data_IF_290836216930
#
_entry.id   IF_290836216930
#
_cell.length_a   1.000
_cell.length_b   1.000
_cell.length_c   1.000
_cell.angle_alpha   90.00
_cell.angle_beta   90.00
_cell.angle_gamma   90.00
#
_symmetry.space_group_name_H-M   'P 1'
#
loop_
_entity.id
_entity.type
_entity.pdbx_description
1 polymer ?
#
# COMPACT_ATOMS: atom_id res chain seq x y z
N UNK A 1 30.25 -40.64 -40.23
CA UNK A 1 29.02 -40.54 -40.10
C UNK A 1 28.35 -38.67 -39.75
N UNK A 2 28.71 -37.94 -40.89
CA UNK A 2 28.64 -36.45 -40.86
C UNK A 2 27.92 -35.81 -39.97
N UNK A 3 27.65 -35.26 -38.74
CA UNK A 3 26.47 -34.45 -38.13
C UNK A 3 25.99 -32.98 -38.78
N UNK A 4 25.12 -33.44 -39.85
CA UNK A 4 24.34 -31.66 -40.13
C UNK A 4 24.35 -30.93 -39.35
N UNK A 5 25.54 -29.99 -39.48
CA UNK A 5 24.94 -28.47 -38.68
C UNK A 5 23.72 -27.58 -39.21
N UNK A 6 22.41 -27.73 -38.51
CA UNK A 6 21.37 -27.13 -38.84
C UNK A 6 22.09 -25.59 -38.62
N UNK A 7 21.68 -24.90 -39.61
CA UNK A 7 21.86 -23.46 -40.23
C UNK A 7 20.46 -22.97 -39.24
N UNK A 8 20.96 -22.42 -37.82
CA UNK A 8 19.66 -21.53 -37.61
C UNK A 8 19.54 -20.28 -38.29
N UNK A 9 17.92 -20.39 -39.13
CA UNK A 9 18.10 -19.25 -39.72
C UNK A 9 17.61 -17.90 -38.99
N UNK A 10 18.03 -16.63 -39.34
CA UNK A 10 18.16 -15.51 -38.79
C UNK A 10 16.70 -15.19 -38.75
N UNK A 11 16.26 -14.69 -37.39
CA UNK A 11 14.81 -14.45 -37.31
C UNK A 11 14.51 -13.46 -37.93
N UNK A 12 13.66 -12.71 -38.79
CA UNK A 12 13.31 -11.79 -39.57
C UNK A 12 13.40 -10.47 -39.04
N UNK A 13 13.80 -9.40 -39.72
CA UNK A 13 13.83 -8.17 -38.84
C UNK A 13 13.12 -7.83 -38.07
N UNK A 14 12.75 -7.69 -36.79
CA UNK A 14 11.65 -7.58 -35.73
C UNK A 14 11.36 -6.18 -36.42
N UNK A 15 9.80 -6.04 -36.44
CA UNK A 15 9.36 -4.66 -37.06
C UNK A 15 9.64 -3.25 -35.99
N UNK A 16 10.20 -2.19 -36.62
CA UNK A 16 10.63 -0.91 -36.32
C UNK A 16 9.39 -0.56 -35.09
N UNK A 17 9.66 -0.27 -33.80
CA UNK A 17 8.87 0.47 -33.12
C UNK A 17 8.72 1.61 -33.41
N UNK A 18 7.24 1.85 -33.36
CA UNK A 18 6.97 3.52 -33.80
C UNK A 18 8.08 4.78 -32.86
N UNK A 19 8.39 5.64 -33.83
CA UNK A 19 9.52 6.70 -32.85
C UNK A 19 10.75 5.84 -32.84
N UNK A 20 11.02 5.07 -32.90
CA UNK A 20 12.67 4.64 -33.07
C UNK A 20 13.27 4.46 -34.67
N UNK A 21 13.03 5.27 -35.43
CA UNK A 21 13.40 4.84 -36.72
C UNK A 21 14.13 5.73 -37.43
N UNK A 22 15.03 7.20 -36.52
CA UNK A 22 16.10 7.88 -36.34
C UNK A 22 16.98 6.83 -35.54
N UNK A 23 16.55 6.10 -34.02
CA UNK A 23 17.64 5.81 -33.86
C UNK A 23 18.22 4.30 -34.46
N UNK A 24 17.23 3.42 -35.51
CA UNK A 24 17.78 2.74 -35.68
C UNK A 24 18.26 2.79 -37.13
N UNK A 25 18.69 4.09 -37.67
CA UNK A 25 19.78 4.76 -38.70
C UNK A 25 20.74 5.25 -38.14
N UNK A 26 20.87 5.74 -36.83
CA UNK A 26 22.05 6.72 -36.57
C UNK A 26 23.20 5.24 -35.20
N UNK A 27 21.60 4.66 -34.31
CA UNK A 27 22.37 3.63 -33.61
C UNK A 27 21.80 2.21 -33.61
N UNK A 28 22.09 1.61 -34.77
CA UNK A 28 21.25 0.20 -34.91
C UNK A 28 21.30 -0.94 -33.99
N UNK A 29 22.28 -0.96 -33.59
CA UNK A 29 22.81 -1.84 -32.47
C UNK A 29 22.46 -1.71 -30.91
N UNK A 30 22.40 -0.58 -30.60
CA UNK A 30 21.75 -0.05 -29.00
C UNK A 30 20.01 -0.46 -29.27
N UNK A 31 19.69 0.17 -30.58
CA UNK A 31 17.91 0.12 -30.80
C UNK A 31 17.87 -1.56 -30.92
N UNK A 32 18.66 -2.08 -31.36
CA UNK A 32 18.35 -3.64 -31.64
C UNK A 32 18.42 -4.40 -30.34
N UNK A 33 19.20 -4.09 -29.47
CA UNK A 33 19.29 -4.53 -28.06
C UNK A 33 18.28 -3.96 -26.71
N UNK A 34 17.72 -2.77 -27.56
CA UNK A 34 16.89 -2.35 -26.57
C UNK A 34 15.49 -3.05 -27.13
N UNK A 35 15.27 -3.47 -28.22
CA UNK A 35 14.06 -4.05 -28.76
C UNK A 35 13.96 -5.64 -28.26
N UNK A 36 14.85 -6.35 -28.31
CA UNK A 36 15.11 -7.18 -28.10
C UNK A 36 15.01 -8.29 -26.38
N UNK A 37 15.42 -6.77 -25.61
CA UNK A 37 14.84 -6.54 -24.08
C UNK A 37 13.15 -6.43 -23.92
N UNK A 38 13.01 -5.72 -24.30
CA UNK A 38 11.21 -5.46 -24.22
C UNK A 38 10.60 -6.45 -24.99
N UNK A 39 11.43 -7.29 -25.90
CA UNK A 39 10.58 -8.51 -26.35
C UNK A 39 10.57 -9.53 -25.41
N UNK A 40 11.75 -9.88 -24.63
CA UNK A 40 12.37 -10.43 -23.52
C UNK A 40 11.37 -10.31 -22.46
N UNK A 41 10.96 -9.32 -21.96
CA UNK A 41 10.47 -9.41 -20.97
C UNK A 41 9.16 -8.93 -21.25
N UNK A 42 7.99 -9.36 -22.51
CA UNK A 42 6.82 -9.27 -22.78
C UNK A 42 6.47 -10.57 -22.98
N UNK A 43 7.34 -11.73 -22.28
CA UNK A 43 6.45 -12.71 -21.96
C UNK A 43 6.06 -12.80 -20.78
N UNK A 44 6.43 -11.81 -19.76
CA UNK A 44 6.09 -12.39 -18.79
C UNK A 44 5.29 -10.98 -17.93
N UNK A 45 5.85 -9.81 -18.82
CA UNK A 45 5.08 -8.27 -18.56
C UNK A 45 3.73 -8.41 -19.32
N UNK A 46 2.71 -7.49 -18.85
CA UNK A 46 1.70 -6.94 -19.16
C UNK A 46 1.98 -5.76 -20.16
N UNK A 47 1.23 -5.54 -21.83
CA UNK A 47 1.61 -4.90 -22.40
C UNK A 47 1.67 -3.50 -21.92
N UNK A 48 0.84 -2.97 -21.22
CA UNK A 48 0.93 -1.38 -20.51
C UNK A 48 2.21 -1.40 -19.92
N UNK A 49 2.91 -2.09 -19.12
CA UNK A 49 4.17 -2.43 -18.59
C UNK A 49 5.16 -1.91 -19.73
N UNK A 50 5.06 -3.02 -20.67
CA UNK A 50 6.28 -3.28 -21.71
C UNK A 50 5.73 -1.45 -22.25
N UNK A 51 4.70 -0.97 -22.62
CA UNK A 51 4.88 0.58 -23.06
C UNK A 51 4.91 1.49 -22.46
N UNK A 52 5.20 1.28 -20.78
CA UNK A 52 6.22 2.52 -20.27
C UNK A 52 7.85 1.86 -19.85
N UNK A 53 7.87 0.75 -20.27
CA UNK A 53 9.61 0.51 -19.86
C UNK A 53 10.06 1.41 -21.93
N UNK A 54 9.13 1.06 -23.00
CA UNK A 54 9.39 1.16 -23.54
C UNK A 54 9.86 2.95 -23.76
N UNK A 55 8.93 3.47 -23.21
CA UNK A 55 9.33 5.00 -23.32
C UNK A 55 10.29 5.51 -22.53
N UNK A 56 10.87 4.67 -21.15
CA UNK A 56 11.40 5.38 -20.50
C UNK A 56 12.92 5.27 -20.94
N UNK A 57 12.80 3.83 -22.05
CA UNK A 57 13.96 3.33 -22.51
C UNK A 57 14.37 4.16 -23.89
N UNK A 58 13.43 4.62 -24.22
CA UNK A 58 13.12 5.45 -25.50
C UNK A 58 13.93 6.71 -25.21
N UNK A 59 13.79 7.17 -24.01
CA UNK A 59 13.87 8.48 -23.27
C UNK A 59 15.54 8.59 -23.28
N UNK A 60 16.17 7.65 -22.58
CA UNK A 60 17.21 7.22 -22.34
C UNK A 60 18.02 6.99 -23.64
N UNK A 61 17.44 6.63 -25.19
CA UNK A 61 18.66 5.93 -26.50
C UNK A 61 18.31 7.32 -26.93
N UNK A 62 17.51 8.60 -26.78
CA UNK A 62 17.55 9.48 -27.58
C UNK A 62 18.15 10.82 -26.53
N UNK A 63 18.43 10.35 -25.53
CA UNK A 63 19.49 11.45 -24.72
C UNK A 63 20.83 10.99 -25.24
N UNK A 64 21.49 9.51 -25.78
CA UNK A 64 22.04 9.15 -25.80
C UNK A 64 22.71 9.92 -27.22
N UNK A 65 21.86 9.64 -28.05
CA UNK A 65 21.54 10.15 -29.42
C UNK A 65 22.16 11.54 -29.36
N UNK A 66 21.57 12.55 -28.38
CA UNK A 66 21.53 13.63 -28.67
C UNK A 66 22.95 14.44 -27.83
N UNK A 67 23.52 13.97 -27.12
CA UNK A 67 24.44 14.53 -26.37
C UNK A 67 25.59 13.66 -26.32
N UNK A 68 25.51 12.02 -27.16
CA UNK A 68 26.57 11.19 -26.56
C UNK A 68 26.24 10.30 -27.80
N UNK A 69 26.68 11.16 -29.44
CA UNK A 69 26.41 10.38 -30.88
C UNK A 69 27.45 9.19 -30.44
N UNK A 70 28.22 9.17 -29.91
CA UNK A 70 29.68 8.44 -30.49
C UNK A 70 29.08 6.99 -29.64
N UNK A 71 28.29 6.83 -28.91
CA UNK A 71 27.84 5.87 -27.92
C UNK A 71 26.64 5.44 -28.54
N UNK A 72 26.91 4.29 -29.67
CA UNK A 72 26.04 3.72 -30.44
C UNK A 72 25.92 1.73 -30.34
N UNK A 73 26.06 1.46 -28.85
CA UNK A 73 26.01 0.27 -28.58
C UNK A 73 25.95 0.61 -26.89
N UNK A 74 24.88 -0.82 -26.39
CA UNK A 74 24.70 -0.35 -25.01
C UNK A 74 25.84 -0.87 -23.75
N UNK A 75 26.89 -1.58 -24.51
CA UNK A 75 28.17 -1.97 -23.61
C UNK A 75 28.95 -0.58 -23.40
N UNK A 76 28.76 0.63 -24.45
CA UNK A 76 29.58 1.37 -24.09
C UNK A 76 28.95 2.67 -23.34
N UNK A 77 28.08 2.25 -22.70
CA UNK A 77 27.66 3.40 -21.58
C UNK A 77 28.18 3.16 -20.39
N UNK A 78 28.27 4.32 -20.00
CA UNK A 78 29.27 4.13 -18.64
C UNK A 78 28.44 4.94 -17.85
N UNK A 79 29.07 5.30 -16.53
CA UNK A 79 28.69 6.05 -15.24
C UNK A 79 28.54 7.32 -15.56
N UNK A 80 29.24 7.87 -16.28
CA UNK A 80 29.10 9.42 -16.97
C UNK A 80 28.34 9.29 -17.98
N UNK A 81 27.37 8.88 -18.68
CA UNK A 81 26.02 8.85 -19.33
C UNK A 81 25.17 8.90 -18.63
N UNK A 82 25.49 8.01 -17.42
CA UNK A 82 24.36 7.84 -16.67
C UNK A 82 23.63 9.22 -15.33
N UNK A 83 25.06 9.34 -15.22
CA UNK A 83 25.04 10.67 -14.58
C UNK A 83 24.13 11.92 -15.34
N UNK A 84 24.95 12.48 -16.56
CA UNK A 84 24.43 12.94 -17.31
C UNK A 84 22.58 13.34 -17.80
N UNK A 85 22.74 11.54 -17.63
CA UNK A 85 20.78 11.45 -18.09
C UNK A 85 20.36 11.94 -16.77
N UNK A 86 20.78 11.42 -15.82
CA UNK A 86 19.98 12.07 -14.44
C UNK A 86 20.06 13.95 -14.13
N UNK A 87 20.70 14.47 -14.78
CA UNK A 87 20.60 16.08 -14.94
C UNK A 87 19.61 16.01 -15.79
N UNK A 88 19.51 15.56 -17.35
CA UNK A 88 18.95 15.93 -17.86
C UNK A 88 17.22 15.75 -17.73
N UNK A 89 17.34 13.94 -17.16
CA UNK A 89 15.88 13.91 -17.01
C UNK A 89 15.10 15.12 -15.69
N UNK A 90 15.73 15.73 -14.50
CA UNK A 90 15.54 16.76 -13.85
C UNK A 90 15.08 18.38 -14.56
N UNK A 91 16.09 18.60 -15.53
CA UNK A 91 15.92 20.05 -16.06
C UNK A 91 14.92 19.91 -17.52
N UNK A 92 14.73 18.74 -17.93
CA UNK A 92 13.60 18.60 -19.25
C UNK A 92 12.50 19.29 -18.76
N UNK A 93 11.50 20.29 -19.01
CA UNK A 93 10.37 19.84 -18.92
C UNK A 93 9.07 19.41 -19.35
N UNK A 94 8.43 19.08 -18.83
CA UNK A 94 7.57 17.98 -19.16
C UNK A 94 6.58 18.69 -20.32
N UNK A 95 5.85 17.93 -21.33
CA UNK A 95 4.69 18.76 -22.18
C UNK A 95 3.97 19.77 -21.51
N UNK A 96 3.72 19.91 -20.03
CA UNK A 96 3.27 20.69 -19.24
C UNK A 96 3.99 21.99 -19.07
N UNK A 97 5.38 21.87 -19.36
CA UNK A 97 5.88 23.54 -18.79
C UNK A 97 6.26 23.45 -17.36
N UNK A 98 6.06 21.95 -16.65
CA UNK A 98 6.33 21.84 -15.58
C UNK A 98 7.50 20.58 -15.33
N UNK A 99 8.87 20.73 -14.08
CA UNK A 99 9.68 19.64 -13.88
C UNK A 99 9.25 18.39 -13.43
N UNK A 100 9.71 17.15 -14.10
CA UNK A 100 9.27 16.26 -13.77
C UNK A 100 9.11 15.65 -12.41
N UNK A 101 8.23 15.13 -11.50
CA UNK A 101 7.75 14.52 -10.23
C UNK A 101 9.02 13.55 -10.05
N UNK A 102 9.36 13.68 -8.80
CA UNK A 102 10.22 12.68 -8.48
C UNK A 102 9.87 11.25 -8.49
N UNK A 103 8.30 10.87 -8.11
CA UNK A 103 8.32 9.47 -8.35
C UNK A 103 8.21 9.03 -10.07
N UNK A 104 8.10 9.84 -10.74
CA UNK A 104 8.53 9.70 -12.58
C UNK A 104 10.05 9.63 -12.66
N UNK A 105 10.99 10.55 -12.25
CA UNK A 105 12.21 10.08 -12.35
C UNK A 105 12.59 9.47 -11.80
N UNK A 106 12.30 8.52 -10.26
CA UNK A 106 12.42 7.78 -9.53
C UNK A 106 12.13 6.29 -10.72
N UNK A 107 10.54 5.99 -10.99
CA UNK A 107 10.40 5.01 -11.88
C UNK A 107 11.47 4.89 -12.97
N UNK A 108 11.48 6.18 -14.19
CA UNK A 108 12.56 5.90 -15.42
C UNK A 108 13.86 5.37 -14.87
N UNK A 109 14.58 5.97 -14.02
CA UNK A 109 15.48 5.55 -13.66
C UNK A 109 15.39 4.03 -12.99
N UNK A 110 14.82 3.40 -12.62
CA UNK A 110 14.25 2.11 -11.55
C UNK A 110 14.36 0.83 -12.90
N UNK A 111 13.32 1.65 -14.17
CA UNK A 111 13.27 0.48 -15.22
C UNK A 111 14.67 0.45 -15.75
N UNK A 112 15.53 2.00 -15.97
CA UNK A 112 16.84 1.80 -17.01
C UNK A 112 17.68 0.97 -15.90
N UNK A 113 17.83 1.27 -14.91
CA UNK A 113 18.47 0.27 -13.48
C UNK A 113 18.01 -1.03 -14.20
N UNK A 114 16.83 -1.97 -14.07
CA UNK A 114 16.43 -2.91 -14.21
C UNK A 114 16.68 -3.62 -15.41
N UNK A 115 16.89 -3.07 -16.78
CA UNK A 115 17.44 -2.84 -17.99
C UNK A 115 18.91 -3.37 -17.95
N UNK A 116 19.72 -2.69 -17.39
CA UNK A 116 21.21 -2.99 -17.04
C UNK A 116 21.11 -4.41 -15.91
N UNK A 117 20.53 -3.79 -15.46
CA UNK A 117 20.98 -5.72 -14.37
C UNK A 117 20.90 -6.74 -15.06
N UNK A 118 19.74 -6.78 -15.62
CA UNK A 118 19.52 -7.64 -16.53
C UNK A 118 20.25 -8.14 -17.45
N UNK A 119 20.55 -7.01 -18.54
CA UNK A 119 21.09 -7.66 -19.65
C UNK A 119 22.39 -8.20 -18.95
N UNK A 120 23.05 -7.54 -18.04
CA UNK A 120 24.60 -8.10 -17.72
C UNK A 120 24.16 -9.46 -17.01
N UNK A 121 23.22 -9.82 -16.17
CA UNK A 121 22.76 -11.05 -15.27
C UNK A 121 22.57 -12.49 -16.29
N UNK A 122 22.02 -11.62 -17.72
CA UNK A 122 21.70 -12.77 -18.96
C UNK A 122 23.20 -12.92 -20.10
N UNK A 123 24.02 -12.09 -19.35
CA UNK A 123 25.52 -12.19 -20.27
C UNK A 123 24.74 -11.94 -21.69
N UNK A 124 24.41 -11.08 -21.93
CA UNK A 124 23.91 -10.31 -23.55
C UNK A 124 25.75 -9.67 -24.10
N UNK A 125 25.80 -10.23 -25.06
CA UNK A 125 26.69 -9.58 -25.98
C UNK A 125 27.11 -8.19 -26.10
N UNK A 126 25.90 -7.63 -25.99
CA UNK A 126 26.15 -5.87 -26.13
C UNK A 126 26.31 -5.89 -24.46
N UNK A 127 25.94 -6.24 -23.63
CA UNK A 127 25.51 -5.49 -22.01
C UNK A 127 27.41 -5.30 -21.58
N UNK A 128 27.45 -3.69 -20.61
CA UNK A 128 28.34 -3.82 -19.83
C UNK A 128 29.00 -4.43 -18.88
N UNK A 129 29.96 -3.66 -18.49
CA UNK A 129 30.83 -5.12 -18.39
C UNK A 129 30.65 -5.42 -16.79
N UNK A 130 30.13 -4.27 -16.75
CA UNK A 130 29.29 -3.90 -14.98
C UNK A 130 27.70 -2.98 -14.88
N UNK A 131 27.37 -3.19 -14.55
CA UNK A 131 25.62 -2.57 -14.68
C UNK A 131 26.53 -0.96 -13.72
N UNK A 132 26.58 0.29 -14.90
CA UNK A 132 26.63 1.30 -14.86
C UNK A 132 25.23 2.31 -13.60
N UNK A 133 24.66 1.47 -12.89
CA UNK A 133 24.23 2.20 -12.12
C UNK A 133 23.94 1.63 -10.85
N UNK A 134 23.56 2.54 -9.62
CA UNK A 134 23.69 2.04 -8.41
C UNK A 134 22.30 2.06 -7.69
N UNK A 135 21.67 1.51 -6.62
CA UNK A 135 20.09 1.46 -5.68
C UNK A 135 20.46 3.09 -5.71
N UNK A 136 21.52 3.77 -4.79
CA UNK A 136 21.57 5.13 -4.68
C UNK A 136 21.78 6.02 -5.69
N UNK A 137 21.62 5.83 -7.04
CA UNK A 137 21.04 6.57 -8.01
C UNK A 137 19.31 7.14 -8.15
N UNK A 138 18.64 6.29 -6.99
CA UNK A 138 16.90 6.38 -7.49
C UNK A 138 16.81 7.49 -6.23
N UNK A 139 15.86 8.55 -6.87
CA UNK A 139 15.34 9.29 -5.48
C UNK A 139 14.78 8.49 -4.76
N UNK A 140 14.87 9.11 -2.96
CA UNK A 140 13.69 8.54 -2.32
C UNK A 140 12.32 8.83 -2.95
N UNK A 141 11.45 7.82 -2.26
CA UNK A 141 10.25 7.58 -2.41
C UNK A 141 9.25 8.82 -2.23
N UNK A 142 8.98 10.31 -2.36
CA UNK A 142 7.98 11.12 -1.06
C UNK A 142 6.78 9.67 -1.23
N UNK A 143 6.34 9.83 0.24
CA UNK A 143 5.14 8.92 0.90
C UNK A 143 4.20 10.28 0.89
N UNK A 144 3.37 10.57 0.33
CA UNK A 144 2.33 11.83 0.83
C UNK A 144 1.52 11.28 1.25
N UNK A 145 0.90 11.76 2.30
CA UNK A 145 -0.87 11.40 2.73
C UNK A 145 -1.59 10.94 1.43
N UNK A 146 -2.65 9.64 1.66
CA UNK A 146 -3.17 9.97 0.49
C UNK A 146 -4.07 10.63 0.72
N UNK A 147 -4.99 10.84 -0.51
CA UNK A 147 -5.77 12.21 -0.64
C UNK A 147 -7.03 11.32 -0.35
N UNK A 148 -7.79 11.75 0.34
CA UNK A 148 -9.50 11.28 0.90
C UNK A 148 -10.67 12.30 0.82
N UNK A 149 -11.66 11.92 0.25
CA UNK A 149 -12.99 12.74 1.09
C UNK A 149 -13.22 12.63 2.36
N UNK A 150 -13.02 14.10 2.84
CA UNK A 150 -13.92 14.14 4.39
C UNK A 150 -15.17 13.38 4.47
N UNK A 151 -15.96 13.74 5.49
CA UNK A 151 -17.12 12.27 6.06
C UNK A 151 -18.20 13.96 5.22
N UNK A 152 -17.83 15.12 4.82
CA UNK A 152 -18.61 16.20 4.63
C UNK A 152 -18.81 15.85 3.07
N UNK A 153 -17.70 16.81 2.31
CA UNK A 153 -17.49 16.27 0.93
C UNK A 153 -17.88 14.42 0.61
N UNK A 154 -17.85 13.72 1.39
CA UNK A 154 -17.93 12.53 0.73
C UNK A 154 -19.50 12.31 0.99
N UNK A 155 -20.46 12.72 2.05
CA UNK A 155 -21.38 12.80 1.70
C UNK A 155 -23.05 13.31 0.66
N UNK A 156 -22.11 14.67 0.83
CA UNK A 156 -21.94 15.62 -0.71
C UNK A 156 -22.20 15.48 -1.96
N UNK A 157 -21.06 14.33 -1.69
CA UNK A 157 -21.01 13.61 -3.65
C UNK A 157 -22.01 12.49 -3.43
N UNK A 158 -22.24 11.78 -2.38
CA UNK A 158 -22.78 9.95 -2.32
C UNK A 158 -24.86 10.97 -2.81
N UNK A 159 -24.92 12.25 -1.95
CA UNK A 159 -26.45 12.78 -1.97
C UNK A 159 -26.33 12.72 -3.87
N UNK A 160 -25.79 13.42 -4.08
CA UNK A 160 -25.58 13.96 -5.75
C UNK A 160 -25.49 12.02 -6.72
N UNK A 161 -24.69 11.24 -6.11
CA UNK A 161 -24.97 10.19 -6.70
C UNK A 161 -26.46 9.39 -6.51
N UNK A 162 -27.03 9.34 -5.30
CA UNK A 162 -27.87 9.09 -5.29
C UNK A 162 -29.50 9.43 -6.09
N UNK A 163 -28.95 10.83 -6.49
CA UNK A 163 -29.87 11.50 -6.84
C UNK A 163 -29.66 11.72 -8.64
N UNK A 164 -28.86 10.97 -8.71
CA UNK A 164 -28.15 10.55 -10.34
C UNK A 164 -29.58 10.03 -11.47
N UNK A 165 -29.83 10.25 -12.35
CA UNK A 165 -31.11 9.52 -12.82
C UNK A 165 -30.11 8.43 -13.81
N UNK A 166 -29.04 8.52 -14.30
CA UNK A 166 -28.08 7.84 -14.98
C UNK A 166 -27.91 6.16 -14.59
N UNK A 167 -28.79 5.39 -14.14
CA UNK A 167 -28.34 3.87 -13.38
C UNK A 167 -26.81 4.08 -14.03
N UNK A 168 -26.15 3.68 -14.87
CA UNK A 168 -25.00 3.26 -15.37
C UNK A 168 -23.94 3.78 -14.36
N UNK A 169 -24.02 5.73 -14.49
CA UNK A 169 -22.95 6.24 -13.58
C UNK A 169 -23.19 6.33 -12.12
N UNK A 170 -24.39 5.95 -11.28
CA UNK A 170 -24.93 5.78 -9.98
C UNK A 170 -24.77 4.33 -9.56
N UNK A 171 -24.56 3.07 -10.76
CA UNK A 171 -23.91 2.13 -9.86
C UNK A 171 -22.90 2.01 -10.05
N UNK A 172 -22.41 2.35 -11.17
CA UNK A 172 -20.45 2.73 -10.84
C UNK A 172 -20.11 3.16 -10.14
N UNK A 173 -20.49 4.39 -9.53
CA UNK A 173 -19.79 5.58 -8.34
C UNK A 173 -20.29 4.64 -6.91
N UNK A 174 -21.35 4.05 -6.66
CA UNK A 174 -21.53 3.50 -5.46
C UNK A 174 -20.87 2.13 -5.38
N UNK A 175 -20.37 0.92 -6.39
CA UNK A 175 -19.48 0.42 -6.30
C UNK A 175 -18.32 0.75 -5.97
N UNK A 176 -17.81 1.52 -6.48
CA UNK A 176 -16.67 2.35 -6.01
C UNK A 176 -16.34 2.86 -4.48
N UNK A 177 -17.67 3.29 -4.36
CA UNK A 177 -17.86 3.76 -3.04
C UNK A 177 -17.94 2.99 -1.97
N UNK A 178 -18.57 1.91 -2.44
CA UNK A 178 -18.85 0.47 -1.23
C UNK A 178 -17.74 -0.52 -0.72
N UNK A 179 -16.98 -0.78 -2.40
CA UNK A 179 -16.22 -1.85 -2.35
C UNK A 179 -14.63 -1.21 -2.71
N UNK A 180 -14.66 -0.21 -3.20
CA UNK A 180 -13.58 0.54 -2.65
C UNK A 180 -12.22 -0.13 -3.90
N UNK A 181 -12.71 -0.78 -4.61
CA UNK A 181 -12.06 -1.68 -5.71
C UNK A 181 -11.41 -0.70 -6.67
N UNK A 182 -10.15 -1.21 -7.08
CA UNK A 182 -9.56 -0.57 -8.65
C UNK A 182 -10.08 0.09 -9.78
N UNK A 183 -10.05 0.67 -10.57
CA UNK A 183 -11.09 1.14 -11.76
C UNK A 183 -10.82 0.29 -13.10
N UNK A 184 -9.70 -0.57 -12.85
CA UNK A 184 -9.12 -1.43 -13.92
C UNK A 184 -10.06 -2.77 -13.03
N UNK A 185 -10.56 -2.96 -11.87
CA UNK A 185 -11.47 -4.42 -11.45
C UNK A 185 -12.70 -3.86 -12.01
N UNK A 186 -13.09 -2.45 -11.51
CA UNK A 186 -14.78 -1.92 -11.71
C UNK A 186 -14.70 -2.47 -13.19
N UNK A 187 -13.68 -2.11 -14.47
CA UNK A 187 -14.38 -2.09 -15.57
C UNK A 187 -14.00 -3.77 -15.96
N UNK A 188 -13.05 -4.50 -15.23
CA UNK A 188 -13.29 -6.05 -15.74
C UNK A 188 -14.17 -6.88 -15.03
N UNK A 189 -15.61 -6.28 -14.42
CA UNK A 189 -15.67 -6.99 -13.78
C UNK A 189 -17.18 -7.84 -14.51
N UNK A 190 -17.85 -8.52 -14.92
CA UNK A 190 -18.44 -10.27 -15.11
C UNK A 190 -19.47 -10.05 -14.99
N UNK A 191 -20.26 -10.51 -15.68
CA UNK A 191 -22.43 -10.34 -15.42
C UNK A 191 -22.20 -11.17 -14.23
N UNK A 192 -21.44 -12.20 -14.56
CA UNK A 192 -22.15 -12.98 -13.44
C UNK A 192 -21.34 -12.43 -11.75
N UNK A 193 -20.51 -11.64 -11.91
CA UNK A 193 -19.57 -11.19 -10.62
C UNK A 193 -20.17 -11.26 -9.44
N UNK A 194 -22.02 -11.45 -9.42
CA UNK A 194 -22.49 -11.19 -7.85
C UNK A 194 -22.69 -12.30 -8.01
N UNK A 195 -22.29 -13.01 -6.67
CA UNK A 195 -23.00 -14.70 -5.94
C UNK A 195 -23.68 -14.57 -4.67
N UNK A 196 -23.92 -15.58 -4.57
CA UNK A 196 -24.62 -15.98 -2.87
C UNK A 196 -23.14 -16.86 -2.18
N UNK A 197 -23.37 -16.71 -1.18
CA UNK A 197 -22.72 -17.22 -0.09
C UNK A 197 -23.42 -17.27 1.33
N UNK A 198 -24.04 -18.77 1.44
CA UNK A 198 -25.32 -18.39 2.46
C UNK A 198 -26.05 -17.48 2.77
N UNK A 199 -26.74 -16.38 3.39
CA UNK A 199 -27.54 -15.82 3.19
C UNK A 199 -26.77 -14.48 2.48
N UNK A 200 -25.72 -14.34 2.43
CA UNK A 200 -25.06 -12.81 1.95
C UNK A 200 -24.92 -13.02 0.83
N UNK A 201 -24.77 -12.04 -0.28
CA UNK A 201 -24.28 -11.72 -1.62
C UNK A 201 -22.84 -11.42 -1.30
N UNK A 202 -22.05 -11.47 -2.20
CA UNK A 202 -20.64 -11.22 -2.72
C UNK A 202 -20.72 -10.88 -4.02
N UNK A 203 -19.62 -10.04 -4.03
CA UNK A 203 -19.26 -9.61 -5.57
C UNK A 203 -17.96 -10.44 -5.45
N UNK A 204 -17.21 -11.30 -6.79
CA UNK A 204 -16.47 -11.44 -7.34
C UNK A 204 -15.73 -10.53 -7.71
N UNK A 205 -14.44 -9.97 -7.30
CA UNK A 205 -13.50 -9.33 -8.01
C UNK A 205 -12.31 -9.84 -8.95
N UNK A 206 -12.73 -9.76 -10.13
CA UNK A 206 -11.30 -10.44 -11.28
C UNK A 206 -10.19 -10.09 -10.63
N UNK A 207 -9.23 -11.14 -10.97
CA UNK A 207 -7.93 -10.98 -11.39
C UNK A 207 -7.42 -9.27 -11.68
N UNK A 208 -6.89 -8.40 -10.68
CA UNK A 208 -6.64 -7.37 -11.03
C UNK A 208 -5.33 -7.22 -11.06
N UNK A 209 -4.15 -5.95 -10.62
CA UNK A 209 -2.97 -5.89 -11.40
C UNK A 209 -1.80 -6.87 -10.14
N UNK A 210 -2.31 -7.58 -9.45
CA UNK A 210 -1.76 -8.36 -8.25
C UNK A 210 -2.29 -9.72 -8.22
N UNK A 211 -3.02 -10.29 -9.79
CA UNK A 211 -3.07 -11.75 -10.26
C UNK A 211 -3.84 -12.29 -9.02
N UNK A 212 -5.11 -11.40 -7.74
CA UNK A 212 -5.87 -12.62 -7.10
C UNK A 212 -7.49 -12.23 -6.92
N UNK A 213 -7.68 -12.92 -7.08
CA UNK A 213 -9.51 -12.35 -7.35
C UNK A 213 -9.66 -12.44 -5.67
N UNK A 214 -10.70 -12.06 -4.94
CA UNK A 214 -11.25 -11.44 -3.78
C UNK A 214 -12.76 -11.45 -4.30
N UNK A 215 -13.28 -11.61 -3.08
CA UNK A 215 -15.14 -11.53 -2.82
C UNK A 215 -15.29 -9.86 -1.89
N UNK A 216 -15.91 -9.73 -1.89
CA UNK A 216 -16.14 -8.36 -1.30
C UNK A 216 -18.08 -8.40 -1.06
N UNK A 217 -18.26 -8.39 0.40
CA UNK A 217 -19.75 -8.59 0.91
C UNK A 217 -20.06 -7.15 0.10
N UNK A 218 -21.45 -7.49 -0.14
CA UNK A 218 -22.73 -6.82 -1.15
C UNK A 218 -23.76 -6.23 0.06
N UNK A 219 -23.80 -4.83 -0.08
CA UNK A 219 -24.87 -4.19 1.19
C UNK A 219 -26.07 -4.28 -0.25
N UNK A 220 -26.91 -4.45 0.63
CA UNK A 220 -28.06 -4.50 -0.01
C UNK A 220 -28.67 -3.73 -1.26
N UNK A 221 -28.28 -2.66 -0.92
CA UNK A 221 -28.39 -1.39 -2.33
C UNK A 221 -28.41 -1.80 -3.29
N UNK A 222 -26.70 -2.23 -2.86
CA UNK A 222 -25.89 -2.60 -4.29
C UNK A 222 -26.30 -3.82 -5.15
N UNK A 223 -27.02 -4.79 -3.86
CA UNK A 223 -27.98 -6.08 -4.40
C UNK A 223 -28.92 -5.87 -5.41
N UNK A 224 -29.52 -4.76 -5.37
CA UNK A 224 -30.57 -4.39 -5.80
C UNK A 224 -30.19 -3.49 -7.34
N UNK A 225 -29.27 -2.64 -7.09
CA UNK A 225 -29.05 -1.65 -7.91
C UNK A 225 -28.02 -2.71 -9.20
N UNK A 226 -27.33 -3.52 -8.72
CA UNK A 226 -26.92 -4.84 -9.98
C UNK A 226 -28.13 -5.51 -10.48
N UNK A 227 -28.80 -5.98 -9.95
CA UNK A 227 -29.97 -6.86 -10.02
C UNK A 227 -30.83 -5.69 -11.28
N UNK A 228 -31.23 -4.19 -10.83
CA UNK A 228 -31.91 -3.20 -11.80
C UNK A 228 -31.18 -3.41 -12.90
N UNK A 229 -29.56 -2.65 -12.53
CA UNK A 229 -29.10 -3.05 -14.04
C UNK A 229 -29.16 -3.80 -15.34
N UNK A 230 -29.07 -5.12 -14.50
CA UNK A 230 -29.22 -6.27 -15.19
C UNK A 230 -30.51 -6.46 -15.87
N UNK A 231 -31.83 -6.21 -15.53
CA UNK A 231 -32.79 -5.99 -16.34
C UNK A 231 -32.79 -4.81 -17.45
N UNK A 232 -32.32 -4.07 -17.29
CA UNK A 232 -32.76 -2.61 -18.20
C UNK A 232 -31.26 -2.52 -19.42
N UNK A 233 -29.99 -3.64 -19.40
CA UNK A 233 -29.16 -3.86 -19.59
C UNK A 233 -29.26 -5.32 -20.55
N UNK A 234 -29.45 -5.45 -21.76
CA UNK A 234 -29.13 -6.71 -22.71
C UNK A 234 -27.82 -7.20 -22.32
N UNK A 235 -27.63 -8.41 -22.09
CA UNK A 235 -26.55 -9.36 -22.18
C UNK A 235 -25.76 -8.96 -23.05
N UNK A 236 -25.26 -7.89 -23.13
CA UNK A 236 -24.15 -7.98 -24.33
C UNK A 236 -22.81 -9.31 -24.31
N UNK A 237 -22.39 -9.08 -26.21
CA UNK A 237 -21.25 -10.08 -26.13
C UNK A 237 -20.29 -10.39 -25.70
N UNK A 238 -19.59 -8.93 -24.56
CA UNK A 238 -18.50 -8.65 -23.88
C UNK A 238 -18.70 -9.82 -22.47
N UNK A 239 -19.92 -10.25 -22.10
CA UNK A 239 -19.54 -10.56 -20.75
C UNK A 239 -19.46 -10.06 -19.50
N UNK A 240 -19.49 -8.60 -20.09
CA UNK A 240 -19.24 -7.56 -19.18
C UNK A 240 -20.34 -7.15 -17.77
N UNK A 241 -20.31 -6.98 -16.59
CA UNK A 241 -21.49 -6.16 -16.19
C UNK A 241 -21.82 -4.77 -16.37
N UNK A 242 -20.92 -3.80 -16.51
CA UNK A 242 -21.14 -2.36 -17.12
C UNK A 242 -20.47 -1.91 -18.37
N UNK A 243 -21.32 -1.92 -18.84
CA UNK A 243 -21.70 -1.74 -20.27
C UNK A 243 -22.35 -0.36 -21.14
N UNK A 244 -21.79 0.41 -21.72
CA UNK A 244 -22.17 1.33 -22.49
C UNK A 244 -22.57 0.94 -24.12
N UNK A 245 -23.80 1.19 -24.56
CA UNK A 245 -24.34 1.04 -25.89
C UNK A 245 -23.49 -0.91 -26.41
N UNK A 246 -23.37 -1.69 -25.46
CA UNK A 246 -22.92 -2.93 -25.47
C UNK A 246 -21.53 -3.05 -25.53
N UNK A 247 -20.75 -1.74 -25.20
CA UNK A 247 -19.31 -2.02 -25.09
C UNK A 247 -19.25 -2.07 -23.88
N UNK A 248 -17.97 -2.55 -23.39
CA UNK A 248 -17.43 -2.08 -21.75
C UNK A 248 -16.83 -0.83 -21.57
N UNK A 249 -17.08 -0.40 -20.06
CA UNK A 249 -16.99 1.20 -20.23
C UNK A 249 -15.45 1.03 -19.80
N UNK A 250 -14.82 2.14 -20.40
CA UNK A 250 -13.47 2.47 -20.45
C UNK A 250 -13.14 3.09 -19.00
N UNK A 251 -11.52 2.94 -18.06
CA UNK A 251 -11.15 3.57 -17.15
C UNK A 251 -11.16 5.25 -17.56
N UNK A 252 -11.24 5.67 -18.79
CA UNK A 252 -11.56 7.28 -19.29
C UNK A 252 -13.03 7.63 -18.57
N UNK A 253 -14.05 6.98 -19.06
CA UNK A 253 -15.18 7.17 -18.94
C UNK A 253 -15.52 7.08 -17.30
N UNK A 254 -15.03 6.36 -16.46
CA UNK A 254 -15.09 5.75 -15.25
C UNK A 254 -14.59 7.68 -14.90
N UNK A 255 -13.44 7.82 -14.93
CA UNK A 255 -12.64 9.33 -14.54
C UNK A 255 -13.87 10.56 -14.89
N UNK A 256 -14.35 10.08 -16.14
CA UNK A 256 -14.92 11.28 -16.46
C UNK A 256 -16.47 11.47 -15.57
N UNK A 257 -17.21 10.45 -14.98
CA UNK A 257 -18.51 9.97 -14.32
C UNK A 257 -18.42 10.83 -13.04
N UNK A 258 -16.53 10.02 -12.84
CA UNK A 258 -16.36 10.59 -11.25
C UNK A 258 -16.46 12.44 -11.09
N UNK A 259 -15.87 12.97 -12.17
CA UNK A 259 -16.12 14.16 -12.23
C UNK A 259 -16.85 15.09 -12.63
N UNK A 260 -17.94 14.86 -13.11
CA UNK A 260 -19.09 15.10 -13.39
C UNK A 260 -19.42 15.24 -12.25
N UNK A 261 -19.86 14.20 -11.39
CA UNK A 261 -20.56 14.36 -10.01
C UNK A 261 -19.52 15.20 -9.18
N UNK A 262 -18.91 14.89 -9.10
CA UNK A 262 -17.45 15.87 -8.27
C UNK A 262 -18.04 17.27 -8.50
N UNK A 263 -18.20 18.08 -9.97
CA UNK A 263 -18.80 19.48 -10.26
C UNK A 263 -20.25 19.26 -9.55
N UNK A 264 -20.74 18.44 -10.06
CA UNK A 264 -22.61 19.03 -9.56
C UNK A 264 -22.43 19.08 -7.91
N UNK A 265 -21.81 18.58 -7.00
CA UNK A 265 -21.56 17.98 -5.91
C UNK A 265 -20.79 19.43 -5.36
N UNK A 266 -20.07 20.61 -6.46
CA UNK A 266 -19.35 21.69 -5.56
C UNK A 266 -18.30 20.84 -5.15
N UNK A 267 -17.50 20.27 -5.52
CA UNK A 267 -16.22 19.16 -4.99
C UNK A 267 -15.02 19.43 -5.83
N UNK A 268 -13.71 19.50 -5.72
CA UNK A 268 -13.06 19.30 -6.18
C UNK A 268 -12.68 18.30 -7.27
N UNK A 269 -11.73 18.18 -8.13
CA UNK A 269 -11.23 16.84 -9.11
C UNK A 269 -11.24 15.46 -8.00
N UNK A 270 -12.45 14.86 -8.15
CA UNK A 270 -12.30 13.33 -7.59
C UNK A 270 -12.14 12.42 -8.86
N UNK A 271 -10.95 11.41 -8.14
CA UNK A 271 -10.63 10.63 -9.22
C UNK A 271 -11.04 8.83 -8.76
N UNK A 272 -11.06 8.30 -9.86
CA UNK A 272 -11.40 6.72 -8.85
C UNK A 272 -11.00 6.42 -7.46
N UNK A 273 -9.26 6.45 -7.72
CA UNK A 273 -8.67 6.23 -6.61
C UNK A 273 -9.12 6.57 -5.16
N UNK A 274 -9.22 8.09 -5.45
CA UNK A 274 -9.55 8.53 -4.05
C UNK A 274 -10.89 8.16 -3.14
N UNK A 275 -12.27 7.38 -4.06
CA UNK A 275 -13.34 6.18 -3.29
C UNK A 275 -12.58 5.46 -2.35
N UNK A 276 -12.11 4.84 -2.97
CA UNK A 276 -10.58 3.83 -2.55
C UNK A 276 -10.14 4.33 -1.00
N UNK A 277 -9.67 5.67 -1.53
CA UNK A 277 -8.45 5.72 -0.07
C UNK A 277 -9.77 6.82 1.46
N UNK A 278 -10.71 7.22 0.76
CA UNK A 278 -12.00 7.33 1.29
C UNK A 278 -12.46 5.98 2.24
N UNK A 279 -12.86 5.39 1.39
CA UNK A 279 -13.55 3.97 1.92
C UNK A 279 -12.60 3.42 3.34
N UNK A 280 -10.96 3.25 2.71
CA UNK A 280 -10.12 3.02 3.48
C UNK A 280 -9.99 3.36 5.10
N UNK A 281 -9.61 4.99 4.83
CA UNK A 281 -9.51 5.94 6.03
C UNK A 281 -10.98 5.69 6.80
N UNK A 282 -12.19 5.83 6.25
CA UNK A 282 -13.20 5.64 7.13
C UNK A 282 -13.49 4.32 7.79
N UNK A 283 -13.16 3.32 7.01
CA UNK A 283 -13.24 1.74 7.81
C UNK A 283 -12.43 1.72 9.01
N UNK A 284 -10.92 2.63 8.89
CA UNK A 284 -9.87 2.57 10.03
C UNK A 284 -10.45 3.47 11.26
N UNK A 285 -11.21 4.38 10.50
CA UNK A 285 -11.65 5.84 11.26
C UNK A 285 -12.86 5.01 12.44
N UNK A 286 -13.43 3.73 11.73
CA UNK A 286 -14.77 3.23 12.12
C UNK A 286 -14.22 1.95 12.97
N UNK A 287 -12.65 1.98 13.22
CA UNK A 287 -12.75 0.14 13.55
C UNK A 287 -12.84 -1.01 12.79
N UNK A 288 -12.42 -1.00 11.94
CA UNK A 288 -12.27 -2.11 11.04
C UNK A 288 -10.72 -2.42 11.55
N UNK A 289 -10.20 -4.07 11.57
CA UNK A 289 -9.28 -3.94 11.47
C UNK A 289 -7.90 -3.54 9.95
N UNK A 290 -6.81 -3.57 9.93
CA UNK A 290 -6.18 -3.56 9.09
C UNK A 290 -5.73 -4.72 7.90
N UNK A 291 -5.86 -5.76 8.81
CA UNK A 291 -5.95 -7.28 7.99
C UNK A 291 -7.23 -7.41 7.02
N UNK A 292 -8.66 -7.17 7.75
CA UNK A 292 -9.68 -6.63 7.23
C UNK A 292 -9.87 -5.56 5.80
N UNK A 293 -9.54 -4.85 6.27
CA UNK A 293 -9.54 -3.86 5.43
C UNK A 293 -8.32 -4.27 4.34
N UNK A 294 -6.89 -4.95 4.32
CA UNK A 294 -6.27 -5.27 3.53
C UNK A 294 -7.10 -6.13 2.86
N UNK A 295 -7.81 -7.38 3.35
CA UNK A 295 -8.57 -8.18 2.70
C UNK A 295 -9.81 -7.53 1.57
N UNK A 296 -10.49 -6.44 2.33
CA UNK A 296 -11.52 -6.09 1.48
C UNK A 296 -10.67 -5.72 0.40
N UNK A 297 -9.66 -4.98 0.54
CA UNK A 297 -9.45 -3.59 -0.77
C UNK A 297 -7.77 -4.61 -1.50
N UNK A 298 -7.85 -5.82 -1.16
CA UNK A 298 -6.82 -6.58 -1.86
C UNK A 298 -5.32 -6.32 -1.76
N UNK A 299 -4.85 -6.03 -1.13
CA UNK A 299 -3.70 -5.04 -0.63
C UNK A 299 -2.63 -6.92 -0.43
N UNK A 300 -1.94 -6.80 -0.75
CA UNK A 300 -0.63 -7.98 -0.92
C UNK A 300 0.08 -7.72 0.44
N UNK A 301 0.26 -6.87 0.88
CA UNK A 301 1.20 -6.28 1.91
C UNK A 301 0.55 -5.37 3.03
N UNK A 302 0.35 -5.39 4.28
CA UNK A 302 0.12 -4.38 5.03
C UNK A 302 0.09 -3.19 5.49
N UNK A 303 1.88 -2.91 4.83
CA UNK A 303 2.65 -1.84 4.54
C UNK A 303 1.62 -0.95 3.84
N UNK A 304 0.78 -1.66 2.43
CA UNK A 304 -0.27 -0.55 1.47
C UNK A 304 -1.14 -0.04 2.43
N UNK A 305 -2.12 -0.76 3.70
CA UNK A 305 -2.72 -0.82 4.58
C UNK A 305 -2.33 0.56 5.58
N UNK A 306 -1.29 0.53 6.10
CA UNK A 306 -0.59 1.15 6.98
C UNK A 306 -0.42 2.78 6.97
N UNK A 307 -0.73 2.97 5.52
CA UNK A 307 -0.32 4.54 5.00
C UNK A 307 -1.77 5.13 5.57
N UNK A 308 -3.27 4.68 5.49
CA UNK A 308 -4.20 4.74 5.86
C UNK A 308 -4.01 5.06 7.29
N UNK A 309 -3.60 4.13 8.11
CA UNK A 309 -3.40 4.44 9.66
C UNK A 309 -2.70 5.76 10.16
N UNK A 310 -1.91 5.69 9.32
CA UNK A 310 -1.18 7.48 9.20
C UNK A 310 -2.06 8.37 9.24
N UNK A 311 -3.46 8.40 8.52
CA UNK A 311 -4.03 9.39 8.17
C UNK A 311 -5.06 9.21 9.55
N UNK A 312 -5.81 8.13 10.39
CA UNK A 312 -6.67 7.86 11.33
C UNK A 312 -6.22 8.10 12.17
N UNK A 313 -5.78 9.40 12.62
CA UNK A 313 -5.55 9.79 14.12
C UNK A 313 -6.60 10.03 15.08
N UNK A 314 -7.46 9.37 15.13
CA UNK A 314 -8.73 9.41 15.78
C UNK A 314 -8.05 9.21 17.07
N UNK A 315 -7.28 8.51 17.36
CA UNK A 315 -6.73 7.52 18.80
C UNK A 315 -5.59 8.40 18.88
N UNK A 316 -5.04 9.01 18.42
CA UNK A 316 -3.99 10.34 18.41
C UNK A 316 -3.97 11.27 18.82
N UNK A 317 -5.53 11.65 18.01
CA UNK A 317 -6.02 12.71 18.67
C UNK A 317 -6.95 12.65 20.08
N UNK A 318 -7.26 11.69 19.95
CA UNK A 318 -7.94 10.74 21.37
C UNK A 318 -7.43 11.42 22.50
N UNK A 319 -6.16 10.48 22.33
CA UNK A 319 -5.05 10.77 23.26
C UNK A 319 -4.42 11.73 23.55
N UNK A 320 -4.07 12.79 22.69
CA UNK A 320 -3.67 14.21 22.59
C UNK A 320 -4.54 14.94 23.37
N UNK A 321 -5.77 15.07 23.37
CA UNK A 321 -6.67 15.87 23.96
C UNK A 321 -7.29 15.10 25.11
N UNK A 322 -6.62 14.05 25.65
CA UNK A 322 -6.89 13.53 27.19
C UNK A 322 -5.82 13.83 27.49
N UNK A 323 -4.32 13.36 27.04
CA UNK A 323 -3.16 14.48 28.04
C UNK A 323 -3.24 15.49 27.86
N UNK A 324 -3.49 16.41 27.06
CA UNK A 324 -3.88 18.16 26.95
C UNK A 324 -4.59 18.31 28.19
N UNK A 325 -5.91 17.58 28.20
CA UNK A 325 -6.52 18.25 29.36
C UNK A 325 -6.28 17.74 30.51
N UNK A 326 -5.42 16.79 30.56
CA UNK A 326 -4.81 15.94 31.91
C UNK A 326 -3.63 17.47 32.42
N UNK A 327 -2.93 17.92 31.14
CA UNK A 327 -1.79 18.86 31.53
C UNK A 327 -2.55 20.19 31.92
N UNK A 328 -3.64 20.69 30.97
CA UNK A 328 -4.41 21.71 31.33
C UNK A 328 -4.90 21.94 32.91
N UNK A 329 -5.51 21.06 33.43
CA UNK A 329 -5.77 20.67 34.69
C UNK A 329 -4.75 20.96 35.54
N UNK A 330 -3.42 21.01 35.61
CA UNK A 330 -2.28 21.13 36.28
C UNK A 330 -2.28 22.77 35.90
N UNK A 331 -2.64 23.41 35.31
CA UNK A 331 -2.16 24.81 35.48
C UNK A 331 -3.48 25.75 35.94
N UNK A 332 -4.50 24.99 36.11
CA UNK A 332 -6.14 25.99 36.86
C UNK A 332 -6.17 25.89 38.04
N UNK A 333 -5.46 27.13 38.25
CA UNK A 333 -5.06 27.49 39.80
C UNK A 333 -6.54 27.36 41.03
N UNK A 334 -7.48 26.93 40.60
CA UNK A 334 -8.40 26.18 41.42
C UNK A 334 -8.51 24.95 42.15
N UNK A 335 -7.29 24.42 41.83
CA UNK A 335 -7.81 23.00 42.26
C UNK A 335 -6.67 23.01 43.59
N UNK A 336 -6.64 23.27 44.76
CA UNK A 336 -6.02 23.31 45.90
C UNK A 336 -5.37 21.39 46.35
N UNK A 337 -3.94 21.64 45.18
CA UNK A 337 -2.85 20.81 45.16
C UNK A 337 -2.42 20.00 46.56
N UNK A 338 -3.35 19.08 47.47
CA UNK A 338 -2.44 18.19 48.18
C UNK A 338 -1.83 17.34 47.14
N UNK A 339 -0.73 17.38 47.50
CA UNK A 339 0.04 16.26 46.67
C UNK A 339 -0.37 14.76 46.32
N UNK A 340 -0.90 14.65 45.53
CA UNK A 340 -1.64 13.40 45.32
C UNK A 340 -0.74 12.84 44.43
N UNK A 341 0.38 11.96 45.31
CA UNK A 341 1.29 10.92 45.01
C UNK A 341 0.69 9.45 44.64
N UNK A 342 -0.36 9.14 44.20
CA UNK A 342 -1.27 8.12 43.82
C UNK A 342 -1.77 8.66 42.95
N UNK A 343 -2.17 9.78 42.16
CA UNK A 343 -3.23 10.44 41.01
C UNK A 343 -2.86 9.25 39.80
N UNK A 344 -3.88 9.76 39.04
CA UNK A 344 -3.84 8.64 37.78
C UNK A 344 -2.58 9.26 37.02
N UNK A 345 -1.94 10.00 37.05
CA UNK A 345 -1.20 10.42 35.86
C UNK A 345 -0.02 9.54 37.09
N UNK A 346 0.69 10.51 38.05
CA UNK A 346 1.84 9.10 38.81
C UNK A 346 1.33 7.63 38.82
N UNK A 347 0.18 6.83 38.27
CA UNK A 347 0.05 5.43 38.33
C UNK A 347 0.38 5.41 36.95
N UNK A 348 0.19 6.16 35.81
CA UNK A 348 0.18 5.83 34.47
C UNK A 348 2.59 5.95 34.14
N UNK A 349 3.06 7.42 35.24
CA UNK A 349 4.15 7.31 35.25
C UNK A 349 4.97 5.87 35.99
N UNK A 350 4.51 5.53 36.64
CA UNK A 350 5.02 4.34 37.93
C UNK A 350 4.29 3.03 36.76
N UNK A 351 3.34 3.02 35.71
CA UNK A 351 2.93 1.75 35.12
C UNK A 351 4.15 1.65 33.91
N UNK A 352 4.89 3.11 33.52
CA UNK A 352 5.82 2.95 32.42
C UNK A 352 6.67 2.62 32.91
N UNK A 353 7.55 2.77 34.70
CA UNK A 353 8.28 2.40 34.88
C UNK A 353 8.41 0.87 35.70
N UNK A 354 7.13 0.55 35.59
CA UNK A 354 7.54 -0.92 36.18
C UNK A 354 7.34 -2.10 34.93
N UNK A 355 8.11 -2.63 34.85
CA UNK A 355 8.18 -3.87 33.79
C UNK A 355 6.99 -5.08 34.46
N UNK A 356 6.14 -5.48 34.28
CA UNK A 356 5.23 -6.71 34.43
C UNK A 356 5.29 -7.65 34.85
N UNK A 357 5.78 -7.96 35.52
CA UNK A 357 5.39 -10.05 35.44
C UNK A 357 4.39 -10.89 35.33
N UNK A 358 4.65 -11.75 35.72
CA UNK A 358 3.52 -12.93 36.05
C UNK A 358 2.71 -12.99 36.40
N UNK A 359 3.27 -11.97 37.76
CA UNK A 359 2.59 -12.16 39.41
C UNK A 359 2.58 -10.74 40.06
N UNK A 360 3.43 -9.77 39.47
CA UNK A 360 3.63 -8.94 39.72
C UNK A 360 4.21 -7.41 39.18
N UNK A 361 5.35 -6.28 39.88
CA UNK A 361 5.70 -5.11 39.18
C UNK A 361 7.08 -5.56 39.43
N UNK A 362 8.03 -5.07 38.53
CA UNK A 362 9.17 -4.95 38.85
C UNK A 362 10.01 -3.28 38.89
N UNK A 363 9.83 -2.75 40.18
CA UNK A 363 10.05 -1.24 40.21
C UNK A 363 11.56 -0.93 40.38
N UNK A 364 12.20 -1.70 39.75
CA UNK A 364 14.28 -1.84 40.06
C UNK A 364 14.38 -0.10 38.69
N UNK A 365 14.82 0.69 39.12
CA UNK A 365 15.31 1.67 38.62
C UNK A 365 15.86 1.03 37.31
N UNK A 366 15.44 1.45 35.58
CA UNK A 366 16.20 1.25 34.42
C UNK A 366 17.84 1.69 34.64
N UNK A 367 18.52 2.14 35.18
CA UNK A 367 19.89 2.20 35.10
C UNK A 367 20.44 1.35 36.11
N UNK A 368 19.83 0.54 36.55
CA UNK A 368 20.67 -0.50 37.26
C UNK A 368 20.44 -2.31 36.32
N UNK A 369 21.36 -2.63 36.59
CA UNK A 369 21.16 -4.00 36.04
C UNK A 369 20.81 -5.14 36.83
N UNK A 370 20.14 -6.26 35.89
CA UNK A 370 19.33 -7.07 36.50
C UNK A 370 20.17 -8.21 37.38
N UNK A 371 20.48 -8.70 38.16
CA UNK A 371 21.56 -9.99 38.36
C UNK A 371 20.49 -11.44 38.40
N UNK A 372 19.97 -11.24 39.05
CA UNK A 372 18.18 -12.48 38.70
C UNK A 372 17.28 -12.45 37.76
N UNK A 373 17.84 -13.06 36.97
CA UNK A 373 16.79 -13.06 35.71
C UNK A 373 15.23 -13.84 36.01
N UNK A 374 15.65 -14.97 36.99
CA UNK A 374 14.36 -15.82 37.39
C UNK A 374 13.61 -15.89 38.75
N UNK A 375 14.37 -15.08 39.91
CA UNK A 375 13.33 -15.31 41.25
C UNK A 375 13.72 -14.01 41.62
N UNK A 376 12.30 -13.41 41.08
CA UNK A 376 11.45 -11.83 40.82
C UNK A 376 11.16 -11.79 42.24
N UNK A 377 10.17 -13.23 42.94
CA UNK A 377 9.32 -13.06 43.63
C UNK A 377 10.08 -12.66 45.43
N UNK A 378 11.55 -12.68 45.36
CA UNK A 378 12.53 -12.69 46.79
C UNK A 378 13.05 -11.12 46.61
N UNK A 379 13.25 -10.39 45.28
CA UNK A 379 13.22 -9.67 44.79
C UNK A 379 13.47 -8.03 45.61
N UNK A 380 13.53 -7.36 46.09
CA UNK A 380 13.84 -5.97 46.88
C UNK A 380 12.88 -4.99 45.73
N UNK A 381 13.40 -5.61 44.62
CA UNK A 381 12.64 -4.39 43.79
C UNK A 381 11.09 -5.05 43.30
N UNK A 382 10.48 -6.20 44.18
CA UNK A 382 9.16 -7.02 43.55
C UNK A 382 8.54 -6.57 44.19
N UNK A 383 7.04 -6.19 43.21
CA UNK A 383 6.09 -5.19 44.15
C UNK A 383 4.87 -6.25 43.44
N UNK A 384 3.78 -6.76 44.25
CA UNK A 384 2.40 -7.31 43.76
C UNK A 384 1.52 -6.55 44.88
N UNK A 385 0.30 -6.57 43.56
CA UNK A 385 -1.06 -5.96 44.17
C UNK A 385 -2.10 -6.92 44.06
N UNK A 386 -3.31 -6.78 44.59
CA UNK A 386 -4.16 -7.63 44.74
C UNK A 386 -5.20 -8.35 43.65
N UNK A 387 -4.86 -7.60 42.10
CA UNK A 387 -4.94 -8.01 41.31
C UNK A 387 -3.91 -9.24 40.46
N UNK A 388 -2.88 -9.94 41.29
CA UNK A 388 -2.77 -10.54 40.80
C UNK A 388 -3.05 -11.99 42.27
N UNK A 389 -3.73 -11.47 42.84
CA UNK A 389 -3.84 -12.66 44.28
C UNK A 389 -4.66 -13.89 43.28
N UNK A 390 -5.34 -13.93 42.44
CA UNK A 390 -5.89 -15.20 41.99
C UNK A 390 -4.91 -16.07 41.46
N UNK A 391 -3.82 -15.43 41.09
CA UNK A 391 -2.39 -16.24 40.13
C UNK A 391 -1.23 -16.62 41.29
N UNK A 392 -1.32 -15.70 42.20
CA UNK A 392 -0.95 -15.98 43.32
C UNK A 392 -1.47 -17.45 44.50
N UNK A 393 -2.58 -17.38 44.11
CA UNK A 393 -3.50 -18.66 45.23
C UNK A 393 -3.33 -19.69 44.00
N UNK A 394 -3.63 -19.46 43.31
CA UNK A 394 -3.04 -21.00 42.05
C UNK A 394 -1.22 -21.29 42.03
N UNK A 395 -0.88 -20.51 42.12
CA UNK A 395 1.06 -21.04 42.29
C UNK A 395 1.26 -21.66 43.55
N UNK A 396 0.84 -20.97 44.94
CA UNK A 396 0.94 -21.86 45.75
C UNK A 396 0.46 -22.74 46.18
N UNK A 397 -0.77 -23.49 45.74
CA UNK A 397 -1.68 -24.53 45.73
C UNK A 397 -1.01 -25.74 44.99
N UNK A 398 -0.61 -24.53 43.11
CA UNK A 398 0.51 -25.74 42.93
C UNK A 398 1.50 -26.14 43.57
N UNK A 399 2.73 -24.79 44.22
CA UNK A 399 4.02 -25.46 44.77
C UNK A 399 3.33 -26.44 45.74
N UNK A 400 2.26 -26.64 47.06
CA UNK A 400 2.03 -27.63 47.88
C UNK A 400 1.64 -28.84 47.07
N UNK A 401 1.36 -28.99 45.97
CA UNK A 401 0.65 -29.92 45.87
C UNK A 401 1.45 -30.80 45.32
N UNK A 402 3.08 -30.51 45.03
CA UNK A 402 4.07 -30.94 43.62
C UNK A 402 5.50 -30.58 45.15
N UNK A 403 4.98 -30.39 46.54
CA UNK A 403 5.74 -30.93 47.92
C UNK A 403 6.94 -29.79 47.52
N UNK A 404 6.91 -28.70 47.41
CA UNK A 404 7.88 -27.17 47.69
C UNK A 404 7.40 -26.31 48.59
N UNK A 405 7.70 -26.38 49.38
CA UNK A 405 6.96 -25.81 51.02
C UNK A 405 7.78 -24.41 50.83
N UNK A 406 9.31 -24.27 50.75
CA UNK A 406 9.82 -22.93 50.67
C UNK A 406 9.11 -22.05 49.80
N UNK A 407 8.44 -22.30 47.97
CA UNK A 407 8.26 -21.69 47.21
C UNK A 407 6.73 -21.04 48.09
N UNK A 408 5.75 -22.30 48.46
CA UNK A 408 4.49 -21.84 48.83
C UNK A 408 5.05 -20.91 50.14
N UNK A 409 6.10 -20.72 50.97
CA UNK A 409 6.38 -19.76 52.29
C UNK A 409 5.93 -18.36 51.42
N UNK A 410 7.00 -18.64 50.41
CA UNK A 410 7.43 -16.68 49.74
C UNK A 410 6.08 -16.80 49.21
N UNK A 411 5.14 -17.45 48.46
CA UNK A 411 4.06 -16.78 48.03
C UNK A 411 3.17 -16.66 48.90
N UNK A 412 2.68 -17.06 50.24
CA UNK A 412 1.99 -16.97 51.45
C UNK A 412 2.71 -15.42 51.69
N UNK A 413 3.91 -15.19 51.85
CA UNK A 413 4.16 -13.96 52.37
C UNK A 413 3.65 -12.86 51.47
N UNK A 414 3.82 -12.97 50.08
CA UNK A 414 3.39 -12.09 49.23
C UNK A 414 1.72 -11.97 49.01
N UNK A 415 1.43 -13.00 49.30
CA UNK A 415 -0.31 -12.69 50.18
C UNK A 415 -0.83 -12.02 50.97
N UNK A 416 0.36 -11.53 52.60
CA UNK A 416 0.24 -11.48 53.52
C UNK A 416 0.36 -10.20 53.35
N UNK A 417 1.47 -9.64 52.05
CA UNK A 417 2.17 -8.24 52.47
C UNK A 417 1.11 -7.45 51.32
N UNK A 418 -0.12 -7.92 50.26
CA UNK A 418 -0.94 -7.12 49.75
C UNK A 418 -2.27 -7.11 50.39
N UNK A 419 -2.78 -5.79 50.90
CA UNK A 419 -3.90 -5.43 51.49
C UNK A 419 -5.00 -5.87 50.90
#
# INVERSE_FOLDING_TARGET
MTAAHAIVTSPEPLAVRAGWEDLHVHAPVLAATISDYLDQIAVSLRPATIDAVNDDLFRFARFLHDRHPDVVRVRDVTRRHIEGFKIDLVTVATRNGSPPKNATVRRCLSMLRMFFTRICEWDWPDAPARVPMFLGDLPREDEPLPRFLDDGEFTQLMRVVHADTDPLRRLTLELLARTGMRVSELCGLDTDAMVRIGDTHWLRIPIGKLRNDRYVPLHPQLVELITNWKTITPAGTSGRLLTKHGQPISRHTVSRMCNTIARRAGIGHVHPHRFRHTLATQAINRGMSLDAIAALLGHRSLDMTRRYARIANRTVAAEYERVTANVEALYDDTVDLAPDIEGPAMRLLRAEHHRMLANGYCERPALLDCRYESICETCVHFTTSIEFHPVLIRQRDHARSHNQPARADIIDQLLQQTP
#
